data_IF_909124115869
#
_entry.id   IF_909124115869
#
_cell.length_a   1.000
_cell.length_b   1.000
_cell.length_c   1.000
_cell.angle_alpha   90.00
_cell.angle_beta   90.00
_cell.angle_gamma   90.00
#
_symmetry.space_group_name_H-M   'P 1'
#
loop_
_entity.id
_entity.type
_entity.pdbx_description
1 polymer ?
#
# COMPACT_ATOMS: atom_id res chain seq x y z
N UNK A 1 31.73 -4.78 4.51
CA UNK A 1 30.17 -3.53 4.23
C UNK A 1 29.34 -4.69 3.21
N UNK A 2 28.32 -4.81 3.95
CA UNK A 2 27.31 -5.31 3.15
C UNK A 2 25.96 -4.67 2.51
N UNK A 3 26.38 -3.94 1.02
CA UNK A 3 25.29 -3.29 0.01
C UNK A 3 23.97 -3.83 0.05
N UNK A 4 22.99 -2.82 0.26
CA UNK A 4 22.00 -3.38 0.29
C UNK A 4 21.46 -2.94 -1.54
N UNK A 5 21.24 -4.06 -2.81
CA UNK A 5 21.01 -3.51 -3.85
C UNK A 5 19.45 -3.17 -4.38
N UNK A 6 19.45 -2.05 -5.33
CA UNK A 6 18.09 -1.33 -5.35
C UNK A 6 17.30 -2.23 -6.51
N UNK A 7 16.15 -2.97 -6.07
CA UNK A 7 15.40 -3.92 -7.26
C UNK A 7 13.95 -3.43 -6.71
N UNK A 8 13.95 -2.92 -8.26
CA UNK A 8 11.84 -2.43 -8.23
C UNK A 8 11.28 -3.43 -9.22
N UNK A 9 11.84 -4.44 -9.35
CA UNK A 9 10.68 -5.06 -10.06
C UNK A 9 9.26 -6.26 -9.29
N UNK A 10 8.18 -5.80 -9.59
CA UNK A 10 7.32 -5.87 -8.47
C UNK A 10 6.48 -7.70 -8.82
N UNK A 11 7.13 -8.19 -9.85
CA UNK A 11 6.50 -9.26 -9.78
C UNK A 11 5.82 -10.08 -9.15
N UNK A 12 6.82 -10.48 -7.97
CA UNK A 12 6.75 -10.82 -6.18
C UNK A 12 5.92 -10.13 -5.34
N UNK A 13 5.79 -9.15 -5.57
CA UNK A 13 5.35 -8.58 -4.53
C UNK A 13 4.01 -8.57 -4.27
N UNK A 14 3.19 -8.74 -3.07
CA UNK A 14 2.02 -8.37 -2.32
C UNK A 14 1.53 -6.92 -2.11
N UNK A 15 0.99 -6.35 -1.89
CA UNK A 15 1.23 -4.61 -1.61
C UNK A 15 -0.39 -4.23 -1.09
N UNK A 16 -0.24 -4.29 -0.03
CA UNK A 16 -0.79 -3.42 1.15
C UNK A 16 -1.03 -1.96 1.01
N UNK A 17 -2.49 -0.89 1.01
CA UNK A 17 -2.70 0.63 0.59
C UNK A 17 -3.61 0.73 1.57
N UNK A 18 -3.23 1.60 3.02
CA UNK A 18 -3.96 1.75 3.89
C UNK A 18 -4.49 3.31 3.10
N UNK A 19 -5.92 3.95 3.43
CA UNK A 19 -6.54 5.01 2.68
C UNK A 19 -7.59 5.65 4.23
N UNK A 20 -6.57 6.93 4.70
CA UNK A 20 -7.55 7.72 5.22
C UNK A 20 -8.71 8.42 4.29
N UNK A 21 -10.07 8.18 4.78
CA UNK A 21 -10.91 9.19 4.27
C UNK A 21 -11.75 10.04 4.90
N UNK A 22 -10.67 10.85 5.92
CA UNK A 22 -10.59 12.46 6.40
C UNK A 22 -10.59 13.31 5.48
N UNK A 23 -9.63 13.29 4.08
CA UNK A 23 -9.89 13.83 3.31
C UNK A 23 -9.96 12.81 1.90
N UNK A 24 -11.32 12.52 1.47
CA UNK A 24 -11.28 11.72 0.35
C UNK A 24 -11.33 12.18 -1.27
N UNK A 25 -10.77 13.30 -1.32
CA UNK A 25 -10.47 13.80 -2.64
C UNK A 25 -8.57 13.79 -2.73
N UNK A 26 -8.66 14.27 -2.08
CA UNK A 26 -6.74 13.90 -1.91
C UNK A 26 -6.12 12.31 -1.97
N UNK A 27 -7.31 11.74 -0.69
CA UNK A 27 -6.22 10.23 -0.79
C UNK A 27 -6.94 9.36 -2.00
N UNK A 28 -8.06 9.81 -2.45
CA UNK A 28 -8.44 8.94 -3.91
C UNK A 28 -7.23 9.24 -5.50
N UNK A 29 -6.95 10.11 -4.98
CA UNK A 29 -6.25 10.95 -6.14
C UNK A 29 -4.59 10.15 -6.23
N UNK A 30 -4.28 10.69 -5.00
CA UNK A 30 -2.92 10.18 -4.34
C UNK A 30 -2.80 8.09 -4.95
N UNK A 31 -4.40 7.18 -3.80
CA UNK A 31 -4.35 5.79 -4.23
C UNK A 31 -4.18 5.59 -5.69
N UNK A 32 -4.95 6.50 -6.16
CA UNK A 32 -4.73 6.00 -8.26
C UNK A 32 -3.27 6.51 -8.34
N UNK A 33 -2.69 7.27 -8.06
CA UNK A 33 -1.57 7.45 -8.39
C UNK A 33 -0.41 6.31 -8.23
N UNK A 34 -0.76 5.98 -6.72
CA UNK A 34 0.33 4.71 -6.27
C UNK A 34 -0.20 3.62 -7.06
N UNK A 35 -1.23 3.09 -6.83
CA UNK A 35 -2.09 1.96 -7.57
C UNK A 35 -1.39 1.89 -9.29
N UNK A 36 -1.18 2.53 -10.19
CA UNK A 36 -0.79 3.21 -11.53
C UNK A 36 1.01 2.94 -11.51
N UNK A 37 1.62 3.40 -10.63
CA UNK A 37 2.34 2.98 -10.39
C UNK A 37 3.29 1.60 -10.16
N UNK A 38 2.80 1.18 -9.26
CA UNK A 38 2.15 -0.38 -8.70
C UNK A 38 2.51 -1.63 -9.95
N UNK A 39 1.37 -1.08 -10.90
CA UNK A 39 1.17 -2.01 -12.12
C UNK A 39 2.56 -1.33 -13.10
N UNK A 40 3.17 -0.10 -13.21
CA UNK A 40 4.40 0.08 -13.94
C UNK A 40 5.12 -0.66 -13.39
N UNK A 41 5.58 -1.14 -12.35
CA UNK A 41 6.32 -1.71 -11.53
C UNK A 41 6.48 -3.14 -11.98
N UNK A 42 5.10 -3.61 -12.08
CA UNK A 42 4.91 -5.19 -12.30
C UNK A 42 4.25 -6.07 -11.38
N UNK A 43 4.07 -5.35 -10.38
CA UNK A 43 2.86 -5.61 -9.15
C UNK A 43 1.71 -6.23 -10.03
N UNK A 44 1.71 -7.29 -9.94
CA UNK A 44 -0.01 -7.71 -10.66
C UNK A 44 -1.34 -7.23 -9.36
N UNK A 45 -2.21 -6.79 -10.21
CA UNK A 45 -3.68 -5.63 -9.61
C UNK A 45 -4.17 -6.87 -8.54
N UNK A 46 -4.30 -8.14 -8.66
CA UNK A 46 -4.66 -8.89 -7.86
C UNK A 46 -4.23 -9.21 -6.48
N UNK A 47 -3.21 -8.48 -6.55
CA UNK A 47 -1.86 -8.65 -5.32
C UNK A 47 -2.14 -7.22 -4.84
N UNK A 48 -2.77 -6.19 -5.22
CA UNK A 48 -2.61 -5.09 -4.39
C UNK A 48 -3.82 -5.21 -3.85
N UNK A 49 -4.02 -4.91 -2.83
CA UNK A 49 -5.30 -4.43 -1.46
C UNK A 49 -5.44 -3.35 -0.66
N UNK A 50 -6.73 -2.72 -1.37
CA UNK A 50 -6.96 -1.32 -0.20
C UNK A 50 -8.08 -1.43 0.75
N UNK A 51 -7.54 -0.86 1.85
CA UNK A 51 -8.50 -0.39 2.79
C UNK A 51 -8.70 0.58 3.19
N UNK A 52 -9.44 1.45 3.22
CA UNK A 52 -9.73 2.27 3.47
C UNK A 52 -10.71 2.16 5.19
N UNK A 53 -10.27 3.45 5.92
CA UNK A 53 -10.24 3.88 7.39
C UNK A 53 -10.80 5.23 7.53
N UNK A 54 -11.92 5.25 8.38
CA UNK A 54 -11.95 6.66 9.03
C UNK A 54 -11.01 7.60 9.07
N UNK A 55 -9.93 7.14 9.77
CA UNK A 55 -9.28 8.63 9.86
C UNK A 55 -7.72 7.77 10.33
N UNK A 56 -6.59 8.88 10.58
CA UNK A 56 -5.11 8.28 10.26
C UNK A 56 -4.87 7.06 11.67
N UNK A 57 -5.90 7.63 12.71
CA UNK A 57 -5.37 6.53 14.00
C UNK A 57 -6.07 5.07 13.94
N UNK A 58 -7.08 4.88 13.13
CA UNK A 58 -7.38 3.73 12.58
C UNK A 58 -6.23 3.04 11.87
N UNK A 59 -5.46 3.71 11.08
CA UNK A 59 -4.56 2.77 9.74
C UNK A 59 -3.52 1.98 10.12
N UNK A 60 -3.25 2.25 11.54
CA UNK A 60 -2.01 1.01 12.23
C UNK A 60 -2.89 0.08 12.44
N UNK A 61 -4.23 0.17 13.13
CA UNK A 61 -4.62 -1.40 13.15
C UNK A 61 -5.34 -1.91 12.31
N UNK A 62 -5.53 -1.37 11.34
CA UNK A 62 -5.91 -1.91 9.59
C UNK A 62 -4.52 -2.63 8.96
N UNK A 63 -3.37 -1.75 9.26
CA UNK A 63 -2.28 -2.23 8.41
C UNK A 63 -1.77 -3.66 9.35
N UNK A 64 -1.75 -3.58 10.54
CA UNK A 64 -1.50 -4.78 11.09
C UNK A 64 -2.76 -5.89 10.92
N UNK A 65 -3.68 -5.64 10.82
CA UNK A 65 -4.49 -6.43 10.49
C UNK A 65 -4.03 -7.30 8.87
N UNK A 66 -4.37 -6.46 7.96
CA UNK A 66 -3.63 -6.73 6.77
C UNK A 66 -2.53 -7.63 7.00
N UNK A 67 -1.04 -7.35 7.46
CA UNK A 67 0.06 -8.13 7.44
C UNK A 67 -0.44 -9.20 8.16
N UNK A 68 -1.09 -9.35 9.14
CA UNK A 68 -1.30 -11.05 9.43
C UNK A 68 -2.20 -11.83 9.17
N UNK A 69 -3.13 -11.52 7.92
CA UNK A 69 -4.61 -12.13 7.18
C UNK A 69 -3.85 -12.15 5.60
N UNK A 70 -3.58 -11.67 5.31
CA UNK A 70 -2.89 -11.69 3.63
C UNK A 70 -1.67 -11.95 3.01
N UNK A 71 -0.68 -12.27 4.15
CA UNK A 71 0.63 -11.92 3.71
C UNK A 71 0.76 -11.29 2.73
N UNK A 72 1.10 -10.22 3.48
CA UNK A 72 1.52 -8.89 2.49
C UNK A 72 2.81 -8.41 3.05
N UNK A 73 4.07 -8.48 1.87
CA UNK A 73 5.40 -7.92 2.49
C UNK A 73 5.33 -6.74 2.27
N UNK A 74 4.86 -5.54 1.97
CA UNK A 74 4.97 -4.72 1.67
C UNK A 74 3.76 -3.58 2.13
N UNK A 75 3.93 -2.61 3.04
CA UNK A 75 2.38 -1.86 3.49
C UNK A 75 2.80 -0.51 3.23
N UNK A 76 2.09 0.56 2.69
CA UNK A 76 2.00 2.00 2.53
C UNK A 76 0.76 2.43 3.47
N UNK A 77 1.46 3.19 3.99
CA UNK A 77 0.75 4.39 4.98
C UNK A 77 0.25 5.57 3.95
N UNK A 78 -0.52 6.27 4.59
CA UNK A 78 -0.07 7.80 4.01
C UNK A 78 -0.81 8.44 5.39
N UNK A 79 -0.30 9.61 5.90
CA UNK A 79 -1.21 10.07 6.93
C UNK A 79 -1.35 11.42 6.52
N UNK A 80 -2.33 11.73 6.25
CA UNK A 80 -3.02 13.39 6.46
C UNK A 80 -3.76 13.39 7.21
#
# INVERSE_FOLDING_TARGET
>A
MREILKNSNGELFSIGIVMSEFNPHVGEALVKACHQELLNLGVKDERIVLAKVPGALESPLALKKMAQTKNLMHLLQWAL
#
